data_IF_109081776665
#
_entry.id   IF_109081776665
#
_cell.length_a   1.000
_cell.length_b   1.000
_cell.length_c   1.000
_cell.angle_alpha   90.00
_cell.angle_beta   90.00
_cell.angle_gamma   90.00
#
_symmetry.space_group_name_H-M   'P 1'
#
loop_
_entity.id
_entity.type
_entity.pdbx_description
1 polymer ?
#
# COMPACT_ATOMS: atom_id res chain seq x y z
N UNK A 1 13.61 -29.96 19.28
CA UNK A 1 13.71 -28.87 18.34
C UNK A 1 13.79 -29.36 17.40
N UNK A 2 13.20 -28.49 15.87
CA UNK A 2 13.33 -28.94 15.05
C UNK A 2 13.85 -28.19 14.06
N UNK A 3 14.80 -28.26 12.82
CA UNK A 3 15.30 -27.39 11.88
C UNK A 3 14.25 -26.68 10.84
N UNK A 4 15.07 -25.30 11.05
CA UNK A 4 14.00 -24.53 10.00
C UNK A 4 14.41 -24.14 8.99
N UNK A 5 14.52 -24.21 7.71
CA UNK A 5 14.80 -24.04 6.31
C UNK A 5 15.67 -22.75 6.36
N UNK A 6 16.78 -22.85 5.73
CA UNK A 6 17.79 -21.36 5.77
C UNK A 6 17.43 -20.56 4.67
N UNK A 7 16.43 -20.84 3.76
CA UNK A 7 15.61 -19.40 2.58
C UNK A 7 15.10 -18.93 3.64
N UNK A 8 15.71 -17.46 3.74
CA UNK A 8 14.37 -16.93 4.19
C UNK A 8 12.92 -16.36 3.92
N UNK A 9 12.89 -16.59 2.83
CA UNK A 9 11.00 -16.99 2.17
C UNK A 9 10.79 -17.99 2.64
N UNK A 10 11.10 -19.10 2.83
CA UNK A 10 10.35 -20.41 2.95
C UNK A 10 10.15 -20.57 4.13
N UNK A 11 11.56 -20.96 5.30
CA UNK A 11 11.36 -20.80 6.93
C UNK A 11 10.79 -22.02 7.42
N UNK A 12 10.26 -23.06 6.56
CA UNK A 12 9.34 -24.15 6.59
C UNK A 12 10.21 -25.34 7.96
N UNK A 13 9.65 -25.86 8.81
CA UNK A 13 9.78 -26.86 9.55
C UNK A 13 10.50 -28.04 8.83
N UNK A 14 11.65 -28.48 8.92
CA UNK A 14 12.21 -29.63 8.35
C UNK A 14 11.74 -30.79 8.91
N UNK A 15 11.29 -31.56 8.36
CA UNK A 15 10.71 -32.79 9.00
C UNK A 15 10.76 -34.24 8.77
N UNK A 16 11.14 -34.05 7.02
CA UNK A 16 11.40 -35.58 6.21
C UNK A 16 12.66 -35.39 5.73
N UNK A 17 12.90 -35.03 4.38
CA UNK A 17 14.11 -34.24 3.91
C UNK A 17 14.69 -33.22 4.04
N UNK A 18 16.38 -33.41 4.76
CA UNK A 18 17.00 -32.37 4.62
C UNK A 18 17.97 -32.48 3.88
N UNK A 19 18.59 -31.39 3.20
CA UNK A 19 19.60 -30.49 2.47
C UNK A 19 20.10 -29.89 3.23
N UNK A 20 21.83 -31.01 3.10
CA UNK A 20 22.78 -29.91 4.11
C UNK A 20 24.09 -29.54 3.24
N UNK A 21 24.08 -28.50 2.96
CA UNK A 21 25.31 -27.74 2.54
C UNK A 21 27.09 -27.84 3.18
N UNK A 22 28.35 -27.89 2.34
CA UNK A 22 29.83 -27.53 3.03
C UNK A 22 29.63 -26.47 4.18
N UNK A 23 28.41 -25.19 3.79
CA UNK A 23 28.74 -24.06 4.68
C UNK A 23 27.75 -23.83 6.05
N UNK A 24 27.00 -25.64 5.83
CA UNK A 24 26.45 -25.69 7.18
C UNK A 24 24.95 -25.32 7.33
N UNK A 25 24.65 -24.85 6.20
CA UNK A 25 23.08 -24.33 5.84
C UNK A 25 22.56 -25.70 5.35
N UNK A 26 21.22 -25.62 5.98
CA UNK A 26 19.99 -26.31 5.33
C UNK A 26 18.48 -25.67 4.97
N UNK A 27 18.51 -26.89 3.91
CA UNK A 27 17.22 -26.86 3.43
C UNK A 27 15.77 -27.95 3.30
N UNK A 28 14.53 -27.33 3.29
CA UNK A 28 13.79 -28.40 2.84
C UNK A 28 13.75 -29.16 1.75
N UNK A 29 12.55 -30.30 1.66
CA UNK A 29 12.37 -30.99 0.46
C UNK A 29 12.35 -29.98 -0.55
N UNK A 30 11.73 -28.72 -0.55
CA UNK A 30 11.08 -27.85 -1.52
C UNK A 30 11.83 -26.72 -1.81
N UNK A 31 12.63 -26.72 -1.25
CA UNK A 31 13.83 -25.67 -1.84
C UNK A 31 15.09 -26.00 -1.95
N UNK A 32 15.63 -27.68 -1.76
CA UNK A 32 16.55 -28.57 -2.31
C UNK A 32 17.36 -28.08 -3.42
N UNK A 33 16.32 -28.79 -4.99
CA UNK A 33 16.17 -28.84 -6.03
C UNK A 33 16.62 -27.27 -6.34
N UNK A 34 16.58 -26.25 -5.83
CA UNK A 34 17.12 -24.93 -5.88
C UNK A 34 18.78 -25.00 -5.75
N UNK A 35 19.12 -25.33 -4.47
CA UNK A 35 20.16 -25.08 -4.25
C UNK A 35 21.24 -26.22 -4.93
N UNK A 36 20.88 -27.31 -5.55
CA UNK A 36 21.03 -28.54 -6.34
C UNK A 36 21.42 -27.61 -7.80
N UNK A 37 20.60 -27.56 -8.21
CA UNK A 37 20.12 -26.81 -9.31
C UNK A 37 21.19 -25.32 -9.97
N UNK A 38 21.36 -24.29 -8.69
CA UNK A 38 22.08 -22.68 -8.57
C UNK A 38 23.35 -23.26 -8.69
N UNK A 39 23.73 -24.21 -7.48
CA UNK A 39 25.01 -24.79 -7.28
C UNK A 39 25.67 -23.48 -6.03
N UNK A 40 24.95 -22.98 -5.50
CA UNK A 40 25.05 -21.63 -4.84
C UNK A 40 24.37 -21.56 -3.67
N UNK A 41 24.68 -21.81 -2.52
CA UNK A 41 24.10 -21.38 -1.12
C UNK A 41 23.12 -20.12 -1.33
N UNK A 42 21.71 -20.25 -0.81
CA UNK A 42 21.14 -19.31 -0.76
C UNK A 42 21.11 -18.11 -0.03
N UNK A 43 21.69 -19.01 1.16
CA UNK A 43 21.65 -18.52 2.32
C UNK A 43 22.50 -17.23 2.97
N UNK A 44 23.97 -18.09 2.25
CA UNK A 44 25.31 -17.23 3.10
C UNK A 44 26.34 -16.41 0.87
N UNK A 45 25.63 -17.24 -0.07
CA UNK A 45 26.40 -17.41 -1.03
C UNK A 45 27.47 -17.69 -1.78
N UNK A 46 27.76 -18.71 -0.79
CA UNK A 46 29.20 -19.93 -0.98
C UNK A 46 28.76 -20.56 -2.08
N UNK A 47 29.78 -20.78 -3.11
CA UNK A 47 29.27 -21.88 -4.07
C UNK A 47 29.59 -23.11 -3.59
N UNK A 48 28.45 -23.81 -4.23
CA UNK A 48 28.18 -25.27 -3.64
C UNK A 48 28.62 -26.48 -4.36
N UNK A 49 29.34 -27.53 -4.23
CA UNK A 49 29.41 -28.78 -5.62
C UNK A 49 28.36 -29.73 -5.24
N UNK A 50 27.36 -30.51 -5.94
CA UNK A 50 26.29 -31.15 -6.38
C UNK A 50 26.59 -32.61 -5.35
N UNK A 51 28.05 -33.07 -5.62
CA UNK A 51 28.54 -34.03 -4.85
C UNK A 51 29.06 -33.70 -2.98
N UNK A 52 29.24 -32.40 -2.50
CA UNK A 52 28.90 -31.89 -1.59
C UNK A 52 28.09 -31.90 -0.17
N UNK A 53 27.01 -31.45 -1.07
CA UNK A 53 25.59 -31.69 -0.73
C UNK A 53 25.31 -32.61 -0.58
N UNK A 54 24.90 -32.81 1.42
CA UNK A 54 24.72 -34.32 2.08
C UNK A 54 22.60 -33.51 2.00
N UNK A 55 22.49 -35.47 1.70
CA UNK A 55 20.98 -34.97 1.43
C UNK A 55 20.52 -36.00 2.77
N UNK A 56 19.53 -36.00 3.69
CA UNK A 56 19.23 -37.18 4.40
C UNK A 56 17.97 -37.20 4.68
N UNK A 57 17.23 -38.61 4.97
CA UNK A 57 16.08 -38.72 5.47
C UNK A 57 15.98 -38.27 6.83
N UNK A 58 14.54 -38.02 7.24
CA UNK A 58 14.49 -37.69 9.23
C UNK A 58 13.68 -38.32 9.66
N UNK A 59 13.19 -39.62 8.77
CA UNK A 59 12.08 -39.95 9.09
C UNK A 59 12.65 -41.89 10.39
N UNK A 60 13.63 -41.96 9.80
CA UNK A 60 14.69 -43.01 10.58
C UNK A 60 16.13 -42.47 10.98
N UNK A 61 15.97 -42.31 12.52
CA UNK A 61 17.67 -42.52 13.02
C UNK A 61 18.37 -43.38 12.34
N UNK A 62 19.85 -42.61 12.00
CA UNK A 62 21.03 -43.71 11.46
C UNK A 62 21.36 -44.70 12.87
N UNK A 63 21.34 -46.00 12.01
CA UNK A 63 21.98 -46.93 12.77
C UNK A 63 23.31 -46.89 13.34
N UNK A 64 23.88 -47.31 14.56
CA UNK A 64 25.30 -47.37 14.97
C UNK A 64 25.35 -48.34 15.55
N UNK A 65 24.83 -49.44 15.30
CA UNK A 65 24.79 -50.73 15.18
C UNK A 65 26.33 -51.46 14.69
N UNK A 66 28.07 -52.03 15.08
CA UNK A 66 28.76 -52.64 15.05
C UNK A 66 30.02 -50.97 14.66
N UNK A 67 29.20 -50.04 15.36
CA UNK A 67 30.59 -49.17 15.25
C UNK A 67 31.22 -48.93 16.63
N UNK A 68 33.24 -48.57 16.69
CA UNK A 68 33.70 -47.74 17.91
C UNK A 68 32.40 -47.16 18.77
N UNK A 69 32.90 -47.72 20.03
CA UNK A 69 32.11 -46.42 20.88
C UNK A 69 32.98 -45.43 20.45
N UNK A 70 34.03 -45.05 20.28
CA UNK A 70 34.95 -43.51 19.75
C UNK A 70 33.89 -42.77 18.69
N UNK A 71 33.77 -43.45 17.55
CA UNK A 71 33.35 -43.11 16.35
C UNK A 71 31.94 -42.72 16.88
N UNK A 72 31.38 -43.63 17.62
CA UNK A 72 29.91 -43.04 17.89
C UNK A 72 29.89 -41.61 18.86
N UNK A 73 30.77 -41.50 19.68
CA UNK A 73 30.96 -40.42 21.00
C UNK A 73 31.48 -39.03 19.43
N UNK A 74 32.36 -39.24 18.43
CA UNK A 74 32.90 -38.46 17.87
C UNK A 74 31.86 -37.72 17.07
N UNK A 75 30.78 -38.74 16.09
CA UNK A 75 29.73 -38.47 15.51
C UNK A 75 28.79 -37.72 16.49
N UNK A 76 28.68 -37.95 17.50
CA UNK A 76 27.42 -37.39 18.94
C UNK A 76 27.87 -35.83 19.11
N UNK A 77 28.96 -36.02 18.87
CA UNK A 77 30.03 -34.68 19.46
C UNK A 77 29.69 -33.73 18.06
N UNK A 78 30.04 -34.24 16.52
CA UNK A 78 29.79 -33.34 15.49
C UNK A 78 28.03 -32.74 15.17
N UNK A 79 27.37 -33.84 15.90
CA UNK A 79 25.83 -33.46 15.40
C UNK A 79 25.71 -32.56 16.17
N UNK A 80 26.05 -32.46 17.66
CA UNK A 80 25.94 -31.85 18.95
C UNK A 80 26.32 -30.42 18.62
N UNK A 81 27.20 -30.25 17.88
CA UNK A 81 28.20 -29.01 17.26
C UNK A 81 27.49 -28.06 16.30
N UNK A 82 26.65 -29.41 15.34
CA UNK A 82 25.74 -28.47 14.31
C UNK A 82 24.85 -28.15 14.95
N UNK A 83 23.63 -28.97 15.62
CA UNK A 83 22.80 -28.39 16.08
C UNK A 83 23.11 -27.16 17.04
N UNK A 84 23.60 -26.78 18.02
CA UNK A 84 24.31 -25.78 18.10
C UNK A 84 24.26 -24.76 17.55
N UNK A 85 25.31 -24.72 16.38
CA UNK A 85 25.63 -24.24 15.32
C UNK A 85 23.70 -23.54 14.87
N UNK A 86 22.93 -24.49 14.16
CA UNK A 86 21.64 -24.20 14.03
C UNK A 86 20.68 -23.36 14.94
N UNK A 87 20.92 -23.39 15.94
CA UNK A 87 19.94 -22.46 17.03
C UNK A 87 20.82 -20.92 17.48
N UNK A 88 22.35 -21.07 17.37
CA UNK A 88 22.77 -19.62 17.12
C UNK A 88 22.11 -18.93 16.00
N UNK A 89 22.14 -19.47 14.62
CA UNK A 89 22.08 -18.38 13.61
C UNK A 89 20.47 -18.44 13.68
N UNK A 90 19.73 -19.62 14.07
CA UNK A 90 18.13 -18.97 14.10
C UNK A 90 17.81 -18.12 15.10
N UNK A 91 18.57 -17.78 16.21
CA UNK A 91 18.01 -17.28 17.10
C UNK A 91 18.94 -15.73 16.67
N UNK A 92 20.09 -15.37 16.12
CA UNK A 92 20.38 -14.13 15.41
C UNK A 92 19.29 -13.91 14.15
N UNK A 93 19.02 -14.39 13.26
CA UNK A 93 17.80 -14.19 11.92
C UNK A 93 16.63 -13.97 12.58
N UNK A 94 16.10 -14.62 13.87
CA UNK A 94 15.01 -14.27 14.61
C UNK A 94 15.17 -12.81 15.22
N UNK A 95 16.22 -12.35 16.25
CA UNK A 95 16.53 -11.42 16.29
C UNK A 95 16.51 -9.79 15.33
N UNK A 96 17.85 -10.21 13.88
CA UNK A 96 17.38 -9.43 12.94
C UNK A 96 16.29 -8.89 12.34
N UNK A 97 15.69 -10.16 11.78
CA UNK A 97 13.89 -9.87 11.31
C UNK A 97 13.20 -8.97 12.41
N UNK A 98 13.29 -9.59 13.55
CA UNK A 98 12.43 -8.94 14.41
C UNK A 98 12.36 -7.16 14.64
N UNK A 99 13.86 -7.19 14.56
CA UNK A 99 14.41 -5.95 14.79
C UNK A 99 14.31 -5.03 13.30
N UNK A 100 14.25 -5.72 12.50
CA UNK A 100 13.75 -4.91 10.92
C UNK A 100 12.37 -4.61 11.07
N UNK A 101 11.28 -5.30 11.25
CA UNK A 101 10.21 -5.34 11.46
C UNK A 101 9.44 -4.15 12.48
N UNK A 102 10.33 -3.91 13.86
CA UNK A 102 10.29 -3.20 14.49
C UNK A 102 10.49 -1.88 13.95
N UNK A 103 11.64 -1.39 13.45
CA UNK A 103 12.08 -0.26 12.57
C UNK A 103 10.54 0.14 11.18
N UNK A 104 10.38 -0.76 10.63
CA UNK A 104 9.85 -0.88 9.50
C UNK A 104 7.90 0.16 10.17
N UNK A 105 7.29 -1.10 11.16
CA UNK A 105 6.59 -0.86 11.88
C UNK A 105 6.56 0.98 12.44
N UNK A 106 7.83 0.99 13.24
CA UNK A 106 7.77 2.36 13.67
C UNK A 106 7.72 3.77 12.68
N UNK A 107 8.42 2.97 11.48
CA UNK A 107 8.30 4.34 9.75
C UNK A 107 6.62 4.42 9.49
N UNK A 108 6.26 3.37 9.35
CA UNK A 108 4.67 3.21 8.88
C UNK A 108 3.77 3.95 10.22
N UNK A 109 3.85 4.06 11.83
CA UNK A 109 3.55 4.79 12.44
C UNK A 109 3.60 6.26 12.01
N UNK A 110 4.82 6.42 12.19
CA UNK A 110 5.22 8.18 11.99
C UNK A 110 4.78 8.81 10.48
N UNK A 111 4.56 8.06 9.60
CA UNK A 111 3.83 7.84 8.42
C UNK A 111 2.72 8.29 8.18
N UNK A 112 1.78 7.18 9.34
CA UNK A 112 0.26 7.47 9.28
C UNK A 112 0.06 9.17 10.24
N UNK A 113 0.76 9.13 10.78
CA UNK A 113 0.53 10.54 12.13
C UNK A 113 0.96 11.54 11.16
N UNK A 114 1.98 11.65 10.58
CA UNK A 114 2.03 13.10 9.22
C UNK A 114 0.92 12.79 8.43
N UNK A 115 0.23 11.77 7.51
CA UNK A 115 -1.02 11.91 6.67
C UNK A 115 -2.03 12.32 7.59
N UNK A 116 -2.36 11.81 9.04
CA UNK A 116 -3.59 12.22 9.52
C UNK A 116 -3.45 13.92 9.82
N UNK A 117 -2.14 14.06 10.42
CA UNK A 117 -2.21 15.76 10.32
C UNK A 117 -2.22 16.14 9.14
N UNK A 118 -1.55 15.52 7.49
CA UNK A 118 -2.10 16.75 6.34
C UNK A 118 -3.66 16.64 5.89
N UNK A 119 -4.40 15.66 6.08
CA UNK A 119 -5.88 15.47 6.18
C UNK A 119 -6.55 16.28 6.77
N UNK A 120 -5.84 16.17 7.85
CA UNK A 120 -6.74 17.15 8.97
C UNK A 120 -6.95 18.67 8.49
N UNK A 121 -5.57 19.18 7.96
CA UNK A 121 -5.16 20.44 7.88
C UNK A 121 -5.96 20.45 6.61
N UNK A 122 -6.20 19.38 5.59
CA UNK A 122 -7.01 19.96 4.10
C UNK A 122 -8.20 19.57 4.20
N UNK A 123 -8.96 19.08 5.31
CA UNK A 123 -10.75 18.99 5.88
C UNK A 123 -10.83 20.82 5.96
N UNK A 124 -10.00 21.42 6.57
CA UNK A 124 -10.19 22.55 7.65
C UNK A 124 -10.22 23.78 6.41
N UNK A 125 -8.77 23.34 5.32
CA UNK A 125 -8.71 24.00 4.16
C UNK A 125 -10.54 24.46 3.36
N UNK A 126 -10.81 23.14 3.00
CA UNK A 126 -11.92 22.80 2.19
C UNK A 126 -12.60 23.17 2.99
N UNK A 127 -13.30 23.01 4.41
CA UNK A 127 -14.52 23.60 4.77
C UNK A 127 -14.49 25.34 4.67
N UNK A 128 -13.39 25.81 4.77
CA UNK A 128 -12.92 27.30 4.62
C UNK A 128 -13.42 27.52 2.93
N UNK A 129 -12.85 26.79 2.06
CA UNK A 129 -13.28 27.22 0.98
C UNK A 129 -14.92 26.97 0.73
N UNK A 130 -15.49 25.59 0.99
CA UNK A 130 -16.94 25.67 0.96
C UNK A 130 -17.30 26.96 1.84
N UNK A 131 -17.51 27.26 2.98
CA UNK A 131 -18.10 28.83 4.03
C UNK A 131 -17.78 29.94 2.44
N UNK A 132 -16.84 29.91 2.18
CA UNK A 132 -16.70 31.35 1.15
C UNK A 132 -17.16 31.23 -0.27
N UNK A 133 -17.46 30.08 -1.07
CA UNK A 133 -18.25 29.84 -1.68
C UNK A 133 -19.26 29.71 -1.37
N UNK A 134 -20.07 29.35 -0.95
CA UNK A 134 -21.49 29.15 0.28
C UNK A 134 -21.71 30.91 0.40
N UNK A 135 -21.11 31.69 0.92
CA UNK A 135 -21.21 33.38 0.93
C UNK A 135 -21.17 34.24 -0.40
N UNK A 136 -20.38 33.95 -1.72
CA UNK A 136 -20.70 33.80 -2.68
C UNK A 136 -21.46 33.83 -3.41
N UNK A 137 -22.03 32.78 -3.50
CA UNK A 137 -23.77 31.97 -3.96
C UNK A 137 -24.84 33.03 -3.42
N UNK A 138 -24.62 33.52 -2.23
CA UNK A 138 -25.83 33.66 -1.45
C UNK A 138 -25.88 35.33 -2.27
N UNK A 139 -24.70 35.97 -2.33
CA UNK A 139 -24.61 37.18 -2.92
C UNK A 139 -25.15 37.28 -4.33
N UNK A 140 -24.82 36.18 -5.36
CA UNK A 140 -25.19 35.99 -6.63
C UNK A 140 -26.58 35.99 -6.57
N UNK A 141 -27.60 34.99 -5.92
CA UNK A 141 -28.94 35.15 -5.63
C UNK A 141 -29.38 36.29 -5.00
N UNK A 142 -28.80 37.21 -4.53
CA UNK A 142 -29.47 38.87 -3.90
C UNK A 142 -29.45 39.21 -5.15
N UNK A 143 -27.86 39.36 -6.02
CA UNK A 143 -27.84 40.29 -7.43
C UNK A 143 -28.94 39.48 -7.99
N UNK A 144 -29.15 38.78 -8.02
CA UNK A 144 -29.99 38.11 -9.55
C UNK A 144 -31.67 38.59 -9.36
N UNK A 145 -31.85 38.25 -8.17
CA UNK A 145 -32.90 39.11 -6.97
C UNK A 145 -32.86 40.49 -7.59
N UNK A 146 -32.41 40.91 -7.38
CA UNK A 146 -32.19 42.76 -7.54
C UNK A 146 -32.43 43.17 -9.29
N UNK A 147 -31.98 42.18 -9.98
CA UNK A 147 -31.51 42.56 -11.25
C UNK A 147 -32.82 42.34 -11.99
N UNK A 148 -33.87 41.29 -11.47
CA UNK A 148 -34.77 40.71 -11.77
C UNK A 148 -36.16 41.81 -11.47
N UNK A 149 -36.37 42.58 -10.32
CA UNK A 149 -37.02 43.87 -9.70
C UNK A 149 -36.39 44.67 -10.97
N UNK A 150 -35.14 45.20 -11.06
CA UNK A 150 -35.10 46.38 -11.75
C UNK A 150 -35.20 46.01 -12.97
N UNK A 151 -35.36 44.77 -14.15
CA UNK A 151 -36.06 44.23 -15.43
C UNK A 151 -37.62 44.28 -15.29
N UNK A 152 -38.00 43.85 -14.57
CA UNK A 152 -39.49 43.95 -14.42
C UNK A 152 -39.89 45.58 -14.38
N UNK A 153 -39.70 46.50 -13.31
CA UNK A 153 -39.58 47.53 -13.43
C UNK A 153 -39.60 48.44 -14.67
N UNK A 154 -38.76 47.96 -15.61
CA UNK A 154 -38.18 48.54 -17.03
C UNK A 154 -38.85 48.13 -17.57
N UNK A 155 -39.20 47.08 -18.13
CA UNK A 155 -40.42 46.11 -18.92
C UNK A 155 -41.63 46.73 -18.70
N UNK A 156 -42.19 47.10 -17.79
CA UNK A 156 -43.08 47.93 -17.31
C UNK A 156 -43.26 49.47 -17.82
N UNK A 157 -42.44 49.77 -17.24
CA UNK A 157 -42.34 51.81 -17.89
C UNK A 157 -42.37 51.50 -19.35
N UNK A 158 -41.47 50.36 -19.96
CA UNK A 158 -40.98 50.41 -21.85
C UNK A 158 -42.67 49.94 -22.20
N UNK A 159 -43.39 49.30 -21.29
CA UNK A 159 -44.79 49.13 -21.59
C UNK A 159 -45.38 50.19 -21.64
N UNK A 160 -45.68 50.97 -20.76
CA UNK A 160 -46.51 52.14 -20.86
C UNK A 160 -45.77 53.32 -21.90
N UNK A 161 -44.69 53.23 -22.31
CA UNK A 161 -44.11 54.36 -23.35
C UNK A 161 -44.42 53.64 -24.81
N UNK A 162 -44.49 51.86 -24.93
CA UNK A 162 -45.20 51.51 -26.20
C UNK A 162 -46.96 51.99 -26.55
N UNK A 163 -47.49 51.69 -25.50
CA UNK A 163 -48.86 52.52 -25.05
C UNK A 163 -49.46 53.56 -25.44
N UNK A 164 -48.44 54.15 -24.95
CA UNK A 164 -48.40 56.28 -25.13
C UNK A 164 -48.06 56.24 -26.51
N UNK A 165 -47.07 55.96 -27.36
CA UNK A 165 -46.61 55.75 -28.74
C UNK A 165 -47.58 55.60 -29.53
N UNK A 166 -48.73 54.29 -29.20
CA UNK A 166 -49.63 54.04 -30.26
C UNK A 166 -50.73 54.70 -30.13
N UNK A 167 -51.13 55.55 -28.81
CA UNK A 167 -52.00 56.13 -29.03
C UNK A 167 -51.94 57.64 -29.99
N UNK A 168 -50.73 58.10 -29.45
CA UNK A 168 -50.28 59.27 -30.78
C UNK A 168 -50.19 58.83 -31.96
N UNK A 169 -50.06 57.74 -32.09
CA UNK A 169 -49.98 57.32 -33.83
C UNK A 169 -51.52 57.07 -34.06
N UNK A 170 -52.32 56.63 -33.41
CA UNK A 170 -53.66 56.62 -33.99
C UNK A 170 -54.65 57.94 -33.39
N UNK A 171 -53.88 58.98 -32.55
CA UNK A 171 -54.63 60.46 -32.99
C UNK A 171 -53.57 61.05 -34.01
N UNK A 172 -52.30 60.28 -34.73
CA UNK A 172 -51.97 61.09 -35.49
C UNK A 172 -52.76 60.71 -37.13
N UNK A 173 -53.13 59.61 -37.02
CA UNK A 173 -54.22 59.06 -38.34
C UNK A 173 -55.30 59.43 -38.24
N UNK A 174 -55.71 59.96 -37.36
CA UNK A 174 -57.17 60.67 -37.27
C UNK A 174 -57.21 62.30 -37.47
N UNK A 175 -56.17 63.13 -37.20
CA UNK A 175 -56.02 64.05 -38.13
C UNK A 175 -55.66 64.09 -39.61
N UNK A 176 -55.05 63.20 -39.81
CA UNK A 176 -54.48 62.52 -41.39
C UNK A 176 -56.05 62.47 -42.42
N UNK A 177 -56.93 61.72 -41.58
CA UNK A 177 -58.10 61.33 -41.97
C UNK A 177 -59.16 62.36 -42.56
N UNK A 178 -59.14 63.68 -41.45
CA UNK A 178 -60.20 64.69 -41.79
C UNK A 178 -59.62 65.72 -42.82
N UNK A 179 -58.58 65.62 -43.97
CA UNK A 179 -58.38 66.36 -44.92
C UNK A 179 -58.49 65.46 -46.17
N UNK A 180 -59.04 64.36 -46.35
CA UNK A 180 -59.74 63.63 -47.59
C UNK A 180 -60.63 64.06 -48.00
N UNK A 181 -61.70 65.10 -48.02
CA UNK A 181 -62.62 65.18 -48.82
C UNK A 181 -62.91 66.57 -49.31
#
# INVERSE_FOLDING_TARGET
MHLKCNNLRCRSTIQKYILITPCSHVYCETCSPKIENMQICVACKTMVRKDELLVRELTKPPSIVGYPPDDVLECARDAISFWMYQAQQQEYIMKTMLEKAHSDAYKAVQHLKTCKLSAAIEKENMKSCIKKLENSLKREKENVYDLNMMLREKTDEYKKLLVRKERKTINRGSYESTYEE
#
